data_IF_257450661261
#
_entry.id   IF_257450661261
#
_cell.length_a   1.000
_cell.length_b   1.000
_cell.length_c   1.000
_cell.angle_alpha   90.00
_cell.angle_beta   90.00
_cell.angle_gamma   90.00
#
_symmetry.space_group_name_H-M   'P 1'
#
loop_
_entity.id
_entity.type
_entity.pdbx_description
1 polymer ?
#
# COMPACT_ATOMS: atom_id res chain seq x y z
N UNK A 1 0.21 14.53 8.92
CA UNK A 1 -1.54 14.16 8.38
C UNK A 1 -1.76 12.93 9.08
N UNK A 2 -2.70 12.86 9.56
CA UNK A 2 -3.44 11.76 10.41
C UNK A 2 -3.88 11.01 9.54
N UNK A 3 -3.67 9.29 8.53
CA UNK A 3 -4.92 8.55 7.75
C UNK A 3 -5.38 8.28 9.08
N UNK A 4 -6.61 7.96 8.36
CA UNK A 4 -8.00 7.49 8.21
C UNK A 4 -7.78 5.74 8.25
N UNK A 5 -6.78 5.42 8.81
CA UNK A 5 -6.21 3.81 8.47
C UNK A 5 -6.65 3.31 9.78
N UNK A 6 -8.00 2.14 9.70
CA UNK A 6 -8.04 0.84 10.06
C UNK A 6 -8.10 -0.39 10.29
N UNK A 7 -6.99 -1.31 11.38
CA UNK A 7 -6.91 -2.86 11.27
C UNK A 7 -8.14 -3.35 10.92
N UNK A 8 -8.33 -4.29 10.30
CA UNK A 8 -9.26 -5.51 9.62
C UNK A 8 -8.98 -6.54 10.06
N UNK A 9 -9.52 -7.39 11.13
CA UNK A 9 -8.57 -8.51 11.89
C UNK A 9 -8.99 -10.11 11.33
N UNK A 10 -10.09 -9.93 10.44
CA UNK A 10 -10.74 -10.83 9.33
C UNK A 10 -9.58 -11.12 8.48
N UNK A 11 -9.41 -9.98 7.83
CA UNK A 11 -8.41 -9.68 6.34
C UNK A 11 -7.23 -9.86 6.69
N UNK A 12 -6.65 -9.85 8.17
CA UNK A 12 -5.35 -9.29 8.60
C UNK A 12 -4.70 -8.36 7.31
N UNK A 13 -5.63 -7.06 7.51
CA UNK A 13 -5.08 -6.15 6.54
C UNK A 13 -4.96 -4.67 7.07
N UNK A 14 -4.62 -3.29 6.76
CA UNK A 14 -5.18 -2.41 7.05
C UNK A 14 -5.43 -1.57 6.24
N UNK A 15 -7.17 -1.22 6.21
CA UNK A 15 -7.46 -0.33 5.17
C UNK A 15 -7.39 1.23 5.22
N UNK A 16 -7.09 1.72 4.31
CA UNK A 16 -6.79 3.08 4.51
C UNK A 16 -7.54 3.89 3.00
N UNK A 17 -8.28 5.58 2.93
CA UNK A 17 -8.66 5.95 1.92
C UNK A 17 -7.40 6.47 0.89
N UNK A 18 -7.60 6.49 -0.14
CA UNK A 18 -6.87 7.11 -1.29
C UNK A 18 -8.14 7.87 -1.85
N UNK A 19 -7.46 9.14 -2.61
CA UNK A 19 -8.10 10.06 -3.46
C UNK A 19 -7.81 10.52 -4.58
N UNK A 20 -8.10 9.34 -5.74
CA UNK A 20 -7.21 9.36 -6.82
C UNK A 20 -7.17 10.66 -7.50
N UNK A 21 -8.55 11.50 -7.41
CA UNK A 21 -8.43 12.57 -8.30
C UNK A 21 -8.39 13.56 -7.17
N UNK A 22 -8.17 13.60 -5.76
CA UNK A 22 -7.55 14.98 -4.87
C UNK A 22 -8.77 14.49 -4.08
N UNK A 23 -8.72 15.38 -3.02
CA UNK A 23 -9.32 14.80 -1.65
C UNK A 23 -11.14 15.46 -2.37
N UNK A 24 -11.32 16.27 -2.88
CA UNK A 24 -12.87 16.51 -3.31
C UNK A 24 -13.24 15.70 -4.20
N UNK A 25 -12.18 14.58 -4.58
CA UNK A 25 -13.03 13.39 -5.84
C UNK A 25 -13.10 12.49 -4.97
N UNK A 26 -13.64 10.86 -5.62
CA UNK A 26 -13.89 9.92 -5.10
C UNK A 26 -13.39 9.28 -4.00
N UNK A 27 -13.97 8.68 -3.50
CA UNK A 27 -12.62 8.22 -1.99
C UNK A 27 -12.81 6.69 -2.85
N UNK A 28 -11.65 5.81 -2.66
CA UNK A 28 -11.65 4.85 -2.95
C UNK A 28 -11.35 4.18 -1.79
N UNK A 29 -11.39 3.29 -1.25
CA UNK A 29 -10.64 2.13 -0.05
C UNK A 29 -9.63 1.40 -0.34
N UNK A 30 -8.29 1.24 -0.16
CA UNK A 30 -7.37 1.05 -0.51
C UNK A 30 -7.02 -0.40 0.77
N UNK A 31 -6.39 -1.30 0.47
CA UNK A 31 -5.85 -2.14 1.55
C UNK A 31 -4.57 -2.25 1.27
N UNK A 32 -3.79 -2.83 2.60
CA UNK A 32 -2.44 -3.59 2.59
C UNK A 32 -2.32 -4.64 3.58
N UNK A 33 -1.38 -5.52 2.70
CA UNK A 33 -1.66 -6.97 3.81
C UNK A 33 -0.52 -6.57 5.29
N UNK A 34 -1.17 -7.36 6.50
CA UNK A 34 -0.08 -7.33 7.32
C UNK A 34 1.22 -7.82 7.26
N UNK A 35 1.49 -9.14 6.54
CA UNK A 35 2.53 -9.19 6.15
C UNK A 35 3.77 -8.38 5.35
N UNK A 36 2.94 -7.67 4.23
CA UNK A 36 3.60 -6.38 4.18
C UNK A 36 3.98 -5.58 4.94
N UNK A 37 3.03 -5.05 5.79
CA UNK A 37 3.60 -4.24 7.15
C UNK A 37 4.47 -4.45 7.48
N UNK A 38 4.13 -5.81 8.33
CA UNK A 38 5.87 -6.56 9.42
C UNK A 38 6.74 -6.46 8.51
N UNK A 39 6.73 -7.00 7.10
CA UNK A 39 7.95 -7.32 6.56
C UNK A 39 8.62 -6.11 5.72
N UNK A 40 8.34 -5.03 5.70
CA UNK A 40 8.90 -3.71 4.69
C UNK A 40 8.70 -2.51 5.36
N UNK A 41 7.67 -2.82 5.94
CA UNK A 41 7.11 -1.32 7.20
C UNK A 41 7.70 -2.00 8.39
N UNK A 42 8.01 -2.60 8.90
CA UNK A 42 8.88 -3.12 10.16
C UNK A 42 7.95 -3.39 11.48
N UNK A 43 6.27 -3.29 11.00
CA UNK A 43 5.44 -3.60 12.04
C UNK A 43 5.99 -5.02 13.05
N UNK A 44 5.66 -4.33 14.12
CA UNK A 44 6.53 -5.76 15.21
C UNK A 44 5.14 -6.08 16.45
N UNK A 45 4.01 -5.34 16.38
CA UNK A 45 2.83 -5.63 17.17
C UNK A 45 1.99 -6.17 16.63
N UNK A 46 0.33 -6.13 17.21
CA UNK A 46 -0.52 -6.59 16.83
C UNK A 46 -1.22 -5.26 15.92
N UNK A 47 -2.86 -5.19 15.57
CA UNK A 47 -2.98 -4.28 14.89
C UNK A 47 -3.22 -2.83 15.17
N UNK A 48 -2.44 -2.51 15.81
CA UNK A 48 -2.34 -0.66 16.46
C UNK A 48 -0.56 -0.25 15.89
N UNK A 49 0.31 -1.52 15.78
CA UNK A 49 1.38 -1.46 15.22
C UNK A 49 1.15 -1.32 14.16
N UNK A 50 0.39 -2.38 13.40
CA UNK A 50 0.25 -1.88 12.02
C UNK A 50 -0.12 -0.91 11.67
N UNK A 51 -1.40 -0.13 12.15
CA UNK A 51 -1.75 0.83 11.63
C UNK A 51 -1.21 2.00 11.74
N UNK A 52 0.41 1.79 12.51
CA UNK A 52 0.84 2.97 13.13
C UNK A 52 2.20 2.88 11.52
N UNK A 53 2.81 1.45 11.19
CA UNK A 53 3.51 1.41 10.55
C UNK A 53 2.95 2.44 8.72
N UNK A 54 1.55 1.83 8.43
CA UNK A 54 0.91 2.53 7.90
C UNK A 54 0.75 4.01 7.51
N UNK A 55 0.63 4.37 9.02
CA UNK A 55 0.60 5.71 9.42
C UNK A 55 2.03 6.57 8.64
N UNK A 56 3.40 5.68 9.44
CA UNK A 56 4.30 6.28 9.29
C UNK A 56 4.88 6.82 7.85
N UNK A 57 4.30 5.43 7.16
CA UNK A 57 5.30 5.63 5.61
C UNK A 57 3.86 5.44 4.22
N UNK A 58 2.82 6.14 5.35
CA UNK A 58 1.45 6.86 4.46
C UNK A 58 2.07 7.53 2.90
N UNK A 59 2.83 8.25 2.71
CA UNK A 59 3.09 8.68 1.75
C UNK A 59 3.93 7.85 0.58
N UNK A 60 4.33 6.66 1.02
CA UNK A 60 5.03 5.80 -0.07
C UNK A 60 3.80 4.23 -0.18
N UNK A 61 2.91 4.15 0.57
CA UNK A 61 2.01 3.23 0.67
C UNK A 61 0.82 4.02 -0.59
N UNK A 62 0.44 5.47 0.04
CA UNK A 62 -0.78 5.85 -0.92
C UNK A 62 -0.56 6.26 -2.31
N UNK A 63 1.33 6.37 -2.48
CA UNK A 63 1.60 6.53 -4.02
C UNK A 63 1.27 4.87 -4.81
N UNK A 64 1.96 3.83 -4.09
CA UNK A 64 1.35 2.35 -4.68
C UNK A 64 0.12 2.55 -5.08
N UNK A 65 -0.68 2.83 -3.96
CA UNK A 65 -2.13 2.43 -4.28
C UNK A 65 -2.60 3.51 -5.36
N UNK A 66 -2.23 4.65 -5.54
CA UNK A 66 -2.44 5.71 -6.18
C UNK A 66 -2.64 4.76 -7.68
N UNK A 67 -1.25 4.41 -8.17
CA UNK A 67 -0.46 4.09 -8.77
C UNK A 67 -1.12 2.99 -9.38
N UNK A 68 -1.35 1.51 -8.90
CA UNK A 68 -2.25 0.50 -8.93
C UNK A 68 -3.60 1.12 -9.24
N UNK A 69 -4.04 1.72 -8.71
CA UNK A 69 -5.96 2.10 -9.14
C UNK A 69 -6.02 2.73 -10.50
N UNK A 70 -4.64 3.59 -11.03
CA UNK A 70 -4.82 4.37 -12.24
C UNK A 70 -3.86 2.99 -13.24
N UNK A 71 -3.77 2.32 -12.86
CA UNK A 71 -3.75 1.02 -14.04
C UNK A 71 -4.87 -0.02 -13.92
N UNK A 72 -5.63 -0.23 -13.20
CA UNK A 72 -6.39 -1.34 -12.81
C UNK A 72 -7.66 -0.67 -12.28
N UNK A 73 -8.43 0.45 -12.42
CA UNK A 73 -9.38 1.85 -11.64
C UNK A 73 -10.61 0.76 -11.52
N UNK A 74 -10.93 -0.10 -11.75
CA UNK A 74 -12.29 -1.08 -11.86
C UNK A 74 -12.14 -2.41 -10.90
N UNK A 75 -10.68 -2.63 -10.43
CA UNK A 75 -9.88 -3.68 -9.20
C UNK A 75 -9.58 -3.11 -8.01
N UNK A 76 -10.40 -3.13 -7.43
CA UNK A 76 -10.20 -3.78 -5.42
C UNK A 76 -8.49 -3.35 -5.23
N UNK A 77 -8.23 -2.07 -4.71
CA UNK A 77 -6.81 -1.54 -4.32
C UNK A 77 -6.11 -2.68 -2.87
N UNK A 78 -5.70 -3.55 -3.43
CA UNK A 78 -4.96 -4.67 -2.54
C UNK A 78 -3.34 -4.87 -2.60
N UNK A 79 -2.86 -4.24 -1.66
CA UNK A 79 -1.41 -3.92 -1.74
C UNK A 79 -0.46 -5.24 -1.17
N UNK A 80 -0.08 -6.08 -1.86
CA UNK A 80 0.87 -7.22 -0.92
C UNK A 80 2.60 -6.31 -1.39
N UNK A 81 3.88 -7.21 -0.39
CA UNK A 81 4.85 -7.37 -0.76
C UNK A 81 5.57 -7.08 -2.44
N UNK A 82 4.82 -7.69 -3.65
CA UNK A 82 5.13 -7.53 -4.80
C UNK A 82 5.00 -6.30 -5.56
N UNK A 83 3.99 -5.64 -4.83
CA UNK A 83 4.14 -4.01 -5.50
C UNK A 83 5.08 -2.87 -4.77
N UNK A 84 5.81 -3.51 -3.87
CA UNK A 84 7.04 -2.59 -3.33
C UNK A 84 8.81 -2.94 -3.91
N UNK A 85 8.39 -4.25 -4.63
CA UNK A 85 9.59 -4.84 -5.38
C UNK A 85 10.06 -4.14 -6.77
N UNK A 86 10.91 -3.70 -6.80
CA UNK A 86 11.77 -3.47 -8.02
C UNK A 86 11.83 -4.23 -8.33
N UNK A 87 11.18 -4.74 -10.00
CA UNK A 87 11.32 -5.58 -10.97
C UNK A 87 13.06 -6.06 -10.74
N UNK A 88 13.93 -7.09 -10.13
CA UNK A 88 15.06 -6.74 -10.82
C UNK A 88 15.54 -6.91 -12.12
N UNK A 89 16.13 -5.25 -12.45
CA UNK A 89 16.39 -5.47 -14.00
C UNK A 89 16.99 -5.86 -14.41
N UNK A 90 16.64 -7.06 -15.17
CA UNK A 90 17.34 -7.72 -16.30
C UNK A 90 18.17 -6.73 -16.96
N UNK A 91 19.86 -7.12 -16.39
CA UNK A 91 20.61 -6.10 -17.42
C UNK A 91 20.97 -7.27 -18.50
N UNK A 92 20.00 -7.02 -19.66
CA UNK A 92 20.59 -7.46 -21.19
C UNK A 92 21.85 -6.67 -21.29
N UNK A 93 23.33 -7.49 -21.28
CA UNK A 93 24.54 -7.19 -21.53
C UNK A 93 24.32 -7.09 -22.89
N UNK A 94 24.25 -6.19 -24.06
CA UNK A 94 24.45 -6.14 -25.11
C UNK A 94 25.86 -5.73 -25.42
N UNK A 95 26.94 -6.25 -25.46
CA UNK A 95 28.33 -6.67 -25.30
C UNK A 95 28.17 -6.48 -27.20
N UNK A 96 28.50 -5.01 -27.93
CA UNK A 96 28.94 -4.45 -28.81
C UNK A 96 30.17 -5.07 -29.12
#
# INVERSE_FOLDING_TARGET
MESDAIYCFDRASVLFPIYPEGRSGRRVIAEISEDTLRDLFGATGGGDSLVQACRDHFDVIEQVALHHHRREPTQPVVLGTDHFTLPAAVSDVSAT
#
